data_IF_626889629331
#
_entry.id   IF_626889629331
#
_cell.length_a   1.000
_cell.length_b   1.000
_cell.length_c   1.000
_cell.angle_alpha   90.00
_cell.angle_beta   90.00
_cell.angle_gamma   90.00
#
_symmetry.space_group_name_H-M   'P 1'
#
loop_
_entity.id
_entity.type
_entity.pdbx_description
1 polymer ?
#
# COMPACT_ATOMS: atom_id res chain seq x y z
N UNK A 1 63.36 57.88 -40.28
CA UNK A 1 63.04 59.21 -40.91
C UNK A 1 61.29 59.52 -40.42
N UNK A 2 61.98 60.39 -39.64
CA UNK A 2 60.76 61.76 -40.13
C UNK A 2 58.65 61.51 -40.04
N UNK A 3 58.28 61.85 -38.76
CA UNK A 3 57.29 63.32 -39.00
C UNK A 3 56.10 63.05 -39.38
N UNK A 4 55.11 63.53 -38.95
CA UNK A 4 54.83 64.70 -38.01
C UNK A 4 53.78 64.89 -37.69
N UNK A 5 53.45 65.32 -36.75
CA UNK A 5 52.53 66.45 -36.62
C UNK A 5 50.71 67.05 -37.43
N UNK A 6 49.81 67.23 -36.75
CA UNK A 6 49.22 67.48 -35.50
C UNK A 6 47.82 68.02 -35.83
N UNK A 7 47.63 68.56 -34.29
CA UNK A 7 46.64 69.71 -34.35
C UNK A 7 44.99 69.65 -34.36
N UNK A 8 44.31 69.43 -33.55
CA UNK A 8 43.68 70.19 -32.71
C UNK A 8 42.14 71.07 -33.43
N UNK A 9 41.02 70.95 -33.02
CA UNK A 9 40.83 71.71 -31.95
C UNK A 9 38.98 71.43 -32.39
N UNK A 10 38.62 71.66 -31.45
CA UNK A 10 37.24 71.60 -30.45
C UNK A 10 35.61 72.23 -31.16
N UNK A 11 34.97 72.27 -31.56
CA UNK A 11 33.78 72.81 -30.44
C UNK A 11 32.62 72.28 -30.22
N UNK A 12 32.38 72.65 -28.68
CA UNK A 12 31.38 72.04 -28.11
C UNK A 12 29.94 72.82 -28.89
N UNK A 13 28.77 72.12 -28.93
CA UNK A 13 27.61 72.28 -29.07
C UNK A 13 26.85 71.60 -28.25
N UNK A 14 26.32 72.28 -27.23
CA UNK A 14 24.91 71.95 -26.63
C UNK A 14 23.83 71.38 -27.56
N UNK A 15 23.44 70.13 -26.95
CA UNK A 15 21.81 69.79 -27.22
C UNK A 15 21.39 68.50 -25.88
N UNK A 16 20.80 69.09 -25.43
CA UNK A 16 19.39 68.87 -24.65
C UNK A 16 18.79 68.15 -24.60
N UNK A 17 17.88 66.74 -24.73
CA UNK A 17 16.73 66.10 -24.96
C UNK A 17 16.56 64.87 -24.34
N UNK A 18 15.79 64.92 -22.79
CA UNK A 18 14.81 64.05 -23.51
C UNK A 18 15.39 62.47 -22.45
N UNK A 19 15.77 62.53 -21.36
CA UNK A 19 15.76 61.22 -20.58
C UNK A 19 13.80 60.99 -20.63
N UNK A 20 13.19 60.57 -21.35
CA UNK A 20 12.22 59.37 -21.11
C UNK A 20 12.66 58.67 -20.21
N UNK A 21 11.94 58.87 -18.93
CA UNK A 21 11.62 58.32 -17.24
C UNK A 21 10.73 57.11 -18.20
N UNK A 22 11.25 56.16 -18.22
CA UNK A 22 10.91 54.65 -18.24
C UNK A 22 10.32 54.02 -17.23
N UNK A 23 8.89 53.94 -16.95
CA UNK A 23 8.07 53.98 -15.81
C UNK A 23 8.46 52.51 -15.25
N UNK A 24 9.20 52.85 -14.05
CA UNK A 24 10.19 51.19 -13.79
C UNK A 24 8.79 51.19 -12.54
N UNK A 25 7.23 50.66 -12.85
CA UNK A 25 6.46 50.69 -11.70
C UNK A 25 5.59 49.15 -12.37
N UNK A 26 6.36 48.85 -14.09
CA UNK A 26 5.48 47.39 -14.79
C UNK A 26 6.23 46.39 -14.34
N UNK A 27 7.50 46.54 -13.48
CA UNK A 27 7.88 45.31 -13.50
C UNK A 27 8.50 44.32 -12.30
N UNK A 28 6.72 44.31 -11.28
CA UNK A 28 6.63 43.78 -10.45
C UNK A 28 5.78 42.91 -10.08
N UNK A 29 5.21 42.89 -11.25
CA UNK A 29 4.15 41.13 -11.31
C UNK A 29 4.06 40.64 -12.39
N UNK A 30 5.46 39.52 -12.26
CA UNK A 30 5.80 38.38 -12.65
C UNK A 30 6.35 37.29 -11.86
N UNK A 31 5.65 37.41 -10.51
CA UNK A 31 5.91 35.78 -9.90
C UNK A 31 5.35 35.11 -10.45
N UNK A 32 6.22 34.19 -11.24
CA UNK A 32 5.38 32.96 -11.61
C UNK A 32 5.33 31.91 -10.40
N UNK A 33 3.97 31.55 -10.09
CA UNK A 33 3.66 31.01 -8.92
C UNK A 33 4.04 29.22 -9.61
N UNK A 34 5.23 28.82 -9.46
CA UNK A 34 5.32 27.75 -9.71
C UNK A 34 5.09 26.86 -8.85
N UNK A 35 3.57 26.21 -8.87
CA UNK A 35 3.18 25.34 -8.11
C UNK A 35 3.96 24.24 -8.19
N UNK A 36 4.80 24.13 -6.75
CA UNK A 36 5.05 23.01 -6.79
C UNK A 36 4.21 21.53 -6.63
N UNK A 37 4.20 20.97 -7.51
CA UNK A 37 3.52 19.52 -7.70
C UNK A 37 4.09 18.64 -6.74
N UNK A 38 3.91 19.10 -5.18
CA UNK A 38 4.59 17.67 -4.38
C UNK A 38 4.02 16.51 -4.62
N UNK A 39 4.27 15.51 -5.43
CA UNK A 39 4.43 14.56 -5.86
C UNK A 39 4.37 13.36 -4.47
N UNK A 40 3.18 12.95 -4.24
CA UNK A 40 2.92 12.22 -3.21
C UNK A 40 4.25 11.22 -2.96
N UNK A 41 4.99 11.40 -2.06
CA UNK A 41 6.06 10.74 -1.49
C UNK A 41 5.36 9.57 -1.30
N UNK A 42 5.46 7.81 -2.35
CA UNK A 42 5.17 6.81 -1.53
C UNK A 42 5.88 6.86 -0.32
N UNK A 43 5.37 6.65 1.12
CA UNK A 43 5.62 6.45 2.17
C UNK A 43 4.94 5.18 2.23
N UNK A 44 5.48 4.07 2.78
CA UNK A 44 4.80 2.50 2.80
C UNK A 44 3.57 3.28 3.75
N UNK A 45 2.63 2.41 3.23
CA UNK A 45 1.30 2.66 4.22
C UNK A 45 1.62 2.55 5.64
N UNK A 46 0.82 3.13 6.17
CA UNK A 46 1.43 3.34 7.87
C UNK A 46 0.22 3.73 8.43
N UNK A 47 -0.20 3.20 9.75
CA UNK A 47 -1.24 4.29 10.59
C UNK A 47 -1.60 5.14 10.59
N UNK A 48 -3.29 5.37 10.26
CA UNK A 48 -3.60 6.82 9.99
C UNK A 48 -4.03 6.51 8.53
N UNK A 49 -3.41 6.07 7.57
CA UNK A 49 -3.42 5.99 5.80
C UNK A 49 -4.83 5.24 6.09
N UNK A 50 -5.59 5.75 4.87
CA UNK A 50 -6.56 5.40 3.64
C UNK A 50 -6.23 4.08 2.85
N UNK A 51 -6.73 2.61 3.66
CA UNK A 51 -6.03 1.69 2.67
C UNK A 51 -6.79 1.56 1.70
N UNK A 52 -5.62 1.50 0.64
CA UNK A 52 -6.03 0.95 -0.92
C UNK A 52 -7.25 0.30 -1.18
N UNK A 53 -8.29 0.36 -1.93
CA UNK A 53 -9.52 -0.37 -2.72
C UNK A 53 -9.12 -1.24 -2.94
N UNK A 54 -9.35 -2.32 -2.84
CA UNK A 54 -9.44 -3.70 -3.99
C UNK A 54 -10.74 -4.52 -4.14
N UNK A 55 -10.88 -5.33 -4.95
CA UNK A 55 -11.57 -6.20 -5.18
C UNK A 55 -10.64 -7.15 -5.99
N UNK A 56 -11.08 -8.43 -5.49
CA UNK A 56 -10.38 -9.76 -6.18
C UNK A 56 -10.88 -11.15 -6.29
N UNK A 57 -10.70 -12.33 -6.48
CA UNK A 57 -11.03 -13.39 -7.04
C UNK A 57 -10.47 -13.49 -5.23
N UNK A 58 -11.61 -14.58 -4.49
CA UNK A 58 -11.04 -15.28 -3.51
C UNK A 58 -11.73 -16.41 -3.67
N UNK A 59 -11.69 -17.34 -2.41
CA UNK A 59 -12.13 -18.64 -2.17
C UNK A 59 -12.49 -18.68 -0.94
N UNK A 60 -13.43 -19.35 -0.62
CA UNK A 60 -14.23 -19.68 0.96
C UNK A 60 -14.35 -21.18 0.62
N UNK A 61 -14.10 -21.67 1.47
CA UNK A 61 -14.43 -23.22 1.58
C UNK A 61 -14.31 -23.89 0.51
N UNK A 62 -13.53 -23.65 -0.33
CA UNK A 62 -13.09 -24.24 -1.51
C UNK A 62 -14.17 -24.28 -2.63
N UNK A 63 -14.94 -22.46 -2.38
CA UNK A 63 -15.51 -21.73 -3.35
C UNK A 63 -15.31 -20.57 -4.04
N UNK A 64 -15.19 -20.25 -5.14
CA UNK A 64 -14.88 -18.74 -5.29
C UNK A 64 -15.37 -17.89 -5.60
N UNK A 65 -15.70 -16.67 -5.48
CA UNK A 65 -16.94 -15.63 -5.35
C UNK A 65 -15.33 -14.39 -5.41
N UNK A 66 -16.30 -12.87 -5.81
CA UNK A 66 -15.48 -11.84 -5.63
C UNK A 66 -15.48 -10.99 -4.11
N UNK A 67 -14.57 -11.09 -3.81
CA UNK A 67 -14.48 -10.40 -2.16
C UNK A 67 -13.86 -8.68 -2.71
N UNK A 68 -14.71 -7.58 -1.98
CA UNK A 68 -14.50 -5.83 -2.56
C UNK A 68 -14.41 -5.96 -0.78
N UNK A 69 -12.93 -5.30 -0.39
CA UNK A 69 -13.13 -4.59 0.42
C UNK A 69 -14.18 -3.63 1.05
N UNK A 70 -14.62 -2.39 0.01
CA UNK A 70 -15.04 -1.24 0.54
C UNK A 70 -16.75 -2.35 0.82
N UNK A 71 -17.13 -3.20 0.57
CA UNK A 71 -17.93 -4.00 0.94
C UNK A 71 -18.21 -4.68 2.31
N UNK A 72 -16.81 -4.83 2.63
CA UNK A 72 -16.71 -5.74 4.00
C UNK A 72 -16.31 -4.65 4.98
N UNK A 73 -16.01 -3.84 4.76
CA UNK A 73 -15.49 -2.84 5.45
C UNK A 73 -17.15 -1.97 6.45
N UNK A 74 -18.01 -2.09 5.13
CA UNK A 74 -19.56 -1.63 5.30
C UNK A 74 -20.11 -2.27 6.59
N UNK A 75 -19.43 -3.58 6.83
CA UNK A 75 -20.00 -4.32 7.88
C UNK A 75 -19.22 -4.10 9.38
N UNK A 76 -17.57 -4.15 9.10
CA UNK A 76 -17.03 -3.77 10.30
C UNK A 76 -15.47 -3.71 9.86
N UNK A 77 -14.41 -3.72 10.81
CA UNK A 77 -12.94 -4.00 10.36
C UNK A 77 -12.97 -5.05 9.50
N UNK A 78 -11.60 -4.56 8.72
CA UNK A 78 -11.11 -5.28 7.92
C UNK A 78 -9.67 -6.02 9.00
N UNK A 79 -9.23 -7.32 8.91
CA UNK A 79 -7.93 -7.77 8.67
C UNK A 79 -7.47 -8.18 7.42
N UNK A 80 -6.67 -7.49 6.94
CA UNK A 80 -5.68 -8.23 5.57
C UNK A 80 -4.11 -8.20 5.76
N UNK A 81 -4.16 -9.88 5.60
CA UNK A 81 -2.90 -10.20 6.05
C UNK A 81 -2.38 -10.74 4.68
N UNK A 82 -1.07 -9.93 3.99
CA UNK A 82 -0.39 -10.20 3.02
C UNK A 82 0.91 -12.05 3.68
N UNK A 83 0.89 -12.87 2.62
CA UNK A 83 1.40 -13.84 2.83
C UNK A 83 2.18 -14.58 1.52
N UNK A 84 3.58 -14.74 1.60
CA UNK A 84 4.29 -15.63 0.90
C UNK A 84 3.53 -16.41 0.04
N UNK A 85 2.91 -17.39 0.00
CA UNK A 85 2.26 -18.68 -0.58
C UNK A 85 1.33 -19.82 0.06
N UNK A 86 0.56 -20.34 -0.15
CA UNK A 86 -0.42 -20.99 0.74
C UNK A 86 0.55 -22.37 0.36
N UNK A 87 0.39 -23.53 1.57
CA UNK A 87 0.97 -24.73 1.61
C UNK A 87 2.84 -24.40 1.65
N UNK A 88 2.74 -23.38 2.59
CA UNK A 88 4.16 -23.21 3.46
C UNK A 88 4.29 -23.30 4.37
N UNK A 89 5.32 -23.70 5.44
CA UNK A 89 5.40 -23.80 6.88
C UNK A 89 4.46 -22.66 7.76
N UNK A 90 5.69 -21.75 7.47
CA UNK A 90 4.81 -20.08 8.05
C UNK A 90 3.63 -19.95 8.38
N UNK A 91 3.24 -19.53 6.71
CA UNK A 91 1.51 -19.25 6.07
C UNK A 91 0.81 -20.48 6.37
N UNK A 92 1.29 -21.44 6.76
CA UNK A 92 0.44 -22.77 7.03
C UNK A 92 -0.59 -22.29 8.58
N UNK A 93 1.12 -22.26 9.39
CA UNK A 93 1.16 -21.55 10.11
C UNK A 93 -0.27 -20.79 10.85
N UNK A 94 -0.12 -19.80 9.93
CA UNK A 94 -0.59 -18.60 10.36
C UNK A 94 -2.03 -18.63 9.88
N UNK A 95 -2.47 -19.24 8.56
CA UNK A 95 -3.74 -19.37 8.42
C UNK A 95 -4.39 -20.25 9.58
N UNK A 96 -4.04 -21.52 9.90
CA UNK A 96 -4.38 -22.63 11.22
C UNK A 96 -5.18 -21.55 12.12
N UNK A 97 -3.20 -20.90 12.54
CA UNK A 97 -4.01 -19.87 13.97
C UNK A 97 -5.00 -18.73 14.07
N UNK A 98 -5.33 -18.67 12.30
CA UNK A 98 -6.59 -17.46 12.53
C UNK A 98 -7.99 -18.40 12.12
N UNK A 99 -7.53 -19.54 11.41
CA UNK A 99 -9.02 -20.30 11.86
C UNK A 99 -9.62 -20.92 12.80
N UNK A 100 -8.45 -21.02 13.75
CA UNK A 100 -8.47 -21.50 15.57
C UNK A 100 -9.25 -20.17 16.56
N UNK A 101 -8.77 -19.04 15.72
CA UNK A 101 -9.22 -17.75 16.31
C UNK A 101 -10.61 -17.40 15.73
N UNK A 102 -10.62 -17.42 14.51
CA UNK A 102 -11.85 -17.06 13.73
C UNK A 102 -13.36 -16.35 14.29
N UNK A 103 -13.76 -17.50 15.28
CA UNK A 103 -14.89 -16.74 16.20
C UNK A 103 -14.51 -15.80 16.77
N UNK A 104 -13.42 -15.51 17.49
CA UNK A 104 -13.49 -14.24 18.53
C UNK A 104 -12.70 -12.95 16.98
N UNK A 105 -12.62 -12.96 15.80
CA UNK A 105 -12.82 -12.14 14.96
C UNK A 105 -14.20 -12.11 14.80
N UNK A 106 -14.91 -12.91 14.56
CA UNK A 106 -15.76 -12.51 14.18
C UNK A 106 -16.57 -11.77 15.65
N UNK A 107 -16.69 -12.54 16.75
CA UNK A 107 -17.52 -11.87 17.62
C UNK A 107 -16.87 -10.17 17.89
N UNK A 108 -16.28 -9.95 17.33
CA UNK A 108 -15.23 -8.49 17.37
C UNK A 108 -15.68 -8.08 16.26
N UNK A 109 -16.82 -8.71 15.58
CA UNK A 109 -17.60 -7.74 14.50
C UNK A 109 -16.16 -7.82 12.80
N UNK A 110 -15.22 -8.18 12.99
CA UNK A 110 -14.22 -7.80 12.19
C UNK A 110 -14.40 -9.16 11.02
N UNK A 111 -13.99 -9.07 9.84
CA UNK A 111 -13.43 -9.82 8.71
C UNK A 111 -12.26 -10.10 8.00
N UNK A 112 -11.57 -11.38 8.20
CA UNK A 112 -10.38 -11.78 7.73
C UNK A 112 -10.12 -12.07 6.56
N UNK A 113 -9.46 -11.82 5.62
CA UNK A 113 -8.94 -12.35 4.28
C UNK A 113 -7.36 -12.06 3.84
N UNK A 114 -7.03 -13.08 3.57
CA UNK A 114 -5.39 -13.66 3.30
C UNK A 114 -5.71 -13.21 1.68
N UNK A 115 -4.28 -13.02 1.50
CA UNK A 115 -3.62 -12.42 0.34
C UNK A 115 -2.66 -12.32 -0.51
N UNK A 116 -2.00 -13.62 -1.21
CA UNK A 116 -0.77 -14.06 -2.11
C UNK A 116 -0.97 -13.97 -3.73
N UNK A 117 0.24 -14.37 -3.78
CA UNK A 117 0.27 -14.39 -5.81
C UNK A 117 -0.64 -15.53 -5.84
N UNK A 118 -0.75 -16.70 -5.25
CA UNK A 118 -1.48 -18.03 -5.71
C UNK A 118 -2.57 -17.82 -6.57
N UNK A 119 -2.79 -18.94 -7.30
CA UNK A 119 -4.11 -19.16 -7.93
C UNK A 119 -5.41 -19.53 -7.61
N UNK A 120 -6.44 -18.63 -8.09
CA UNK A 120 -7.48 -19.45 -7.41
C UNK A 120 -8.12 -20.71 -7.21
N UNK A 121 -7.30 -21.11 -8.46
CA UNK A 121 -7.63 -22.65 -7.74
C UNK A 121 -7.10 -23.42 -6.86
N UNK A 122 -5.77 -22.78 -7.03
CA UNK A 122 -4.95 -23.13 -5.34
C UNK A 122 -5.34 -22.74 -4.13
N UNK A 123 -6.05 -21.67 -4.29
CA UNK A 123 -6.54 -21.21 -2.85
C UNK A 123 -8.32 -21.57 -2.73
N UNK A 124 -8.73 -22.38 -3.69
CA UNK A 124 -9.70 -23.05 -3.53
C UNK A 124 -9.17 -24.15 -2.65
N UNK A 125 -8.75 -25.15 -2.94
CA UNK A 125 -7.86 -25.87 -2.09
C UNK A 125 -7.73 -25.82 -0.76
N UNK A 126 -6.59 -24.41 -0.81
CA UNK A 126 -6.18 -24.32 0.52
C UNK A 126 -7.09 -23.14 1.43
N UNK A 127 -7.74 -22.77 0.89
CA UNK A 127 -9.29 -22.51 1.72
C UNK A 127 -10.24 -23.37 2.62
N UNK A 128 -10.62 -24.75 1.63
CA UNK A 128 -11.25 -25.81 2.38
C UNK A 128 -10.76 -26.62 3.51
N UNK A 129 -9.42 -26.52 3.18
CA UNK A 129 -8.14 -27.28 3.93
C UNK A 129 -8.73 -27.31 5.59
N UNK A 130 -8.94 -28.57 6.03
CA UNK A 130 -9.22 -28.50 7.71
C UNK A 130 -7.94 -28.06 8.43
N UNK A 131 -6.49 -28.37 7.94
CA UNK A 131 -5.56 -27.82 8.51
C UNK A 131 -5.16 -26.71 8.27
N UNK A 132 -5.54 -25.68 7.29
CA UNK A 132 -4.94 -24.74 7.22
C UNK A 132 -6.44 -23.71 7.81
N UNK A 133 -7.08 -23.21 6.47
CA UNK A 133 -8.06 -22.15 6.77
C UNK A 133 -9.36 -22.87 7.41
N UNK A 134 -9.71 -24.11 6.76
CA UNK A 134 -10.70 -24.89 7.57
C UNK A 134 -12.44 -24.45 6.99
N UNK A 135 -12.27 -23.46 5.87
CA UNK A 135 -13.51 -22.92 5.48
C UNK A 135 -14.14 -21.60 6.30
N UNK A 136 -12.67 -21.38 6.96
CA UNK A 136 -13.13 -20.07 8.32
C UNK A 136 -12.97 -18.90 7.78
N UNK A 137 -12.45 -18.27 7.00
CA UNK A 137 -12.49 -17.17 6.11
C UNK A 137 -11.76 -17.02 4.86
N UNK A 138 -11.77 -16.15 3.81
CA UNK A 138 -11.31 -16.30 2.43
C UNK A 138 -9.98 -15.57 2.26
N UNK A 139 -9.54 -16.79 1.55
CA UNK A 139 -8.03 -16.03 0.76
C UNK A 139 -8.83 -15.32 -0.92
N UNK A 140 -7.52 -14.48 -0.94
CA UNK A 140 -7.85 -14.04 -2.41
C UNK A 140 -6.23 -14.20 -2.80
N UNK A 141 -6.78 -14.11 -4.73
CA UNK A 141 -5.52 -14.15 -5.22
C UNK A 141 -5.17 -13.26 -5.87
N UNK A 142 -4.43 -12.72 -5.59
CA UNK A 142 -3.25 -11.23 -6.57
C UNK A 142 -2.46 -11.66 -7.05
N UNK A 143 -2.79 -12.75 -8.25
CA UNK A 143 -2.01 -13.24 -9.09
C UNK A 143 -1.03 -12.25 -9.98
N UNK A 144 -1.45 -11.09 -10.03
CA UNK A 144 -0.08 -9.74 -10.74
C UNK A 144 0.41 -9.06 -9.56
N UNK A 145 0.39 -9.16 -8.25
CA UNK A 145 0.90 -8.11 -7.26
C UNK A 145 0.42 -6.83 -7.27
N UNK A 146 -0.92 -6.86 -8.33
CA UNK A 146 -1.36 -5.16 -7.96
C UNK A 146 -1.68 -4.85 -6.78
N UNK A 147 -2.50 -5.84 -6.14
CA UNK A 147 -2.83 -5.48 -4.34
C UNK A 147 -1.95 -5.29 -3.75
N UNK A 148 -0.96 -6.31 -3.24
CA UNK A 148 0.70 -6.36 -2.97
C UNK A 148 0.58 -4.91 -2.93
N UNK A 149 1.34 -4.40 -4.29
CA UNK A 149 1.71 -3.17 -4.71
C UNK A 149 1.14 -1.42 -4.48
N UNK A 150 0.02 -1.88 -4.34
CA UNK A 150 -0.78 -0.76 -3.55
C UNK A 150 -0.91 -0.87 -2.25
N UNK A 151 -0.47 -1.75 -1.04
CA UNK A 151 -0.27 -1.80 -0.09
C UNK A 151 1.23 -1.53 0.22
N UNK A 152 2.29 -1.68 -1.01
CA UNK A 152 3.58 -1.14 -0.42
C UNK A 152 4.11 -2.43 -0.04
N UNK A 153 3.69 -3.49 -0.32
CA UNK A 153 4.43 -5.19 -0.12
C UNK A 153 4.93 -4.91 -1.18
N UNK A 154 6.57 -5.27 -0.56
CA UNK A 154 7.53 -6.03 -1.75
C UNK A 154 6.94 -7.59 -1.72
N UNK A 155 7.16 -7.62 -3.20
CA UNK A 155 7.45 -9.29 -3.73
C UNK A 155 8.74 -9.42 -4.43
N UNK A 156 9.18 -10.79 -4.03
CA UNK A 156 10.57 -11.40 -4.26
C UNK A 156 10.08 -12.54 -5.09
N UNK A 157 10.85 -12.74 -5.77
CA UNK A 157 11.02 -13.84 -6.47
C UNK A 157 11.97 -15.34 -5.34
N UNK A 158 11.27 -16.58 -5.83
CA UNK A 158 11.92 -17.46 -4.97
C UNK A 158 12.82 -17.76 -5.66
N UNK A 159 13.69 -19.54 -5.08
CA UNK A 159 14.76 -19.82 -6.01
C UNK A 159 14.26 -20.49 -6.95
N UNK A 160 14.21 -20.49 -7.92
CA UNK A 160 13.82 -21.64 -9.29
C UNK A 160 13.55 -23.30 -8.92
N UNK A 161 12.52 -23.88 -9.18
CA UNK A 161 12.04 -24.71 -8.58
C UNK A 161 11.45 -25.03 -6.89
N UNK A 162 11.37 -23.63 -6.69
CA UNK A 162 11.08 -24.33 -4.84
C UNK A 162 9.37 -24.87 -5.22
N UNK A 163 9.26 -25.72 -4.19
CA UNK A 163 8.40 -26.36 -4.06
C UNK A 163 7.34 -26.64 -2.51
N UNK A 164 6.09 -26.71 -2.84
CA UNK A 164 4.98 -26.20 -1.38
C UNK A 164 5.70 -27.71 -0.67
N UNK A 165 5.21 -27.92 0.65
CA UNK A 165 4.83 -28.94 1.47
C UNK A 165 4.37 -30.20 0.84
N UNK A 166 3.57 -30.07 -0.51
CA UNK A 166 2.64 -31.05 -0.96
C UNK A 166 3.60 -31.76 -2.32
N UNK A 167 5.12 -31.22 -2.54
CA UNK A 167 5.54 -31.23 -3.28
C UNK A 167 5.14 -30.80 -4.70
N UNK A 168 4.55 -29.84 -4.71
CA UNK A 168 4.04 -28.79 -6.49
C UNK A 168 4.58 -27.59 -5.76
N UNK A 169 5.12 -27.15 -7.01
CA UNK A 169 6.42 -25.68 -7.94
C UNK A 169 5.12 -24.91 -7.58
N UNK A 170 5.82 -24.03 -7.12
CA UNK A 170 5.13 -23.00 -6.58
C UNK A 170 6.06 -21.40 -7.90
N UNK A 171 4.71 -21.31 -8.75
CA UNK A 171 5.55 -20.93 -10.19
C UNK A 171 5.28 -19.37 -9.56
N UNK A 172 5.13 -18.58 -8.71
CA UNK A 172 5.23 -17.04 -8.77
C UNK A 172 5.92 -16.51 -7.16
N UNK A 173 5.82 -14.61 -7.62
CA UNK A 173 6.30 -14.58 -6.45
C UNK A 173 6.08 -14.44 -5.01
N UNK A 174 7.44 -14.59 -4.27
CA UNK A 174 6.75 -14.39 -2.63
C UNK A 174 6.31 -12.83 -2.15
N UNK A 175 5.26 -12.41 -1.94
CA UNK A 175 4.74 -11.64 -0.43
C UNK A 175 5.59 -11.42 0.47
N UNK A 176 5.92 -9.98 1.00
CA UNK A 176 6.24 -10.02 2.67
C UNK A 176 4.95 -9.92 3.64
N UNK A 177 5.71 -11.19 4.32
CA UNK A 177 4.46 -10.87 5.37
C UNK A 177 4.02 -9.86 6.59
N UNK A 178 2.53 -9.25 6.08
CA UNK A 178 2.51 -7.89 6.79
C UNK A 178 0.96 -8.20 6.33
N UNK A 179 0.39 -7.86 8.18
CA UNK A 179 -1.12 -7.60 8.44
C UNK A 179 -1.78 -6.36 8.77
N UNK A 180 -2.07 -5.71 7.88
CA UNK A 180 -3.12 -4.47 8.06
C UNK A 180 -4.69 -5.10 9.03
N UNK A 181 -4.88 -3.87 9.91
CA UNK A 181 -5.90 -3.67 10.69
C UNK A 181 -6.65 -3.02 10.08
N UNK A 182 -7.86 -2.31 9.80
CA UNK A 182 -8.29 -1.66 8.96
C UNK A 182 -9.55 -1.01 9.86
N UNK A 183 -9.73 -0.03 9.67
CA UNK A 183 -11.15 0.28 10.86
C UNK A 183 -12.33 0.51 9.56
N UNK A 184 -13.44 0.44 9.74
CA UNK A 184 -15.02 0.61 9.10
C UNK A 184 -14.68 2.08 8.34
N UNK A 185 -13.94 3.01 8.66
CA UNK A 185 -14.04 3.99 7.98
C UNK A 185 -12.97 3.93 6.80
N UNK A 186 -12.51 2.82 6.87
CA UNK A 186 -11.09 2.88 5.73
C UNK A 186 -10.24 3.24 5.99
N UNK A 187 -9.58 3.26 7.59
CA UNK A 187 -8.30 3.89 7.97
C UNK A 187 -7.30 2.78 8.59
N UNK A 188 -6.13 2.58 7.92
CA UNK A 188 -5.41 1.73 9.03
C UNK A 188 -4.92 1.71 10.40
N UNK A 189 -5.68 0.99 10.65
CA UNK A 189 -5.52 1.49 12.28
C UNK A 189 -4.02 0.78 13.20
N UNK A 190 -3.57 -0.53 12.15
CA UNK A 190 -2.28 -1.26 12.95
C UNK A 190 -1.83 -1.28 11.47
N UNK A 191 -0.24 -1.76 11.64
CA UNK A 191 0.72 -2.71 10.64
C UNK A 191 1.14 -3.24 11.46
N UNK A 192 1.13 -4.82 11.04
CA UNK A 192 1.73 -5.88 11.81
C UNK A 192 2.73 -6.30 10.85
N UNK A 193 4.54 -6.05 11.10
CA UNK A 193 5.28 -6.90 10.34
C UNK A 193 6.66 -7.43 11.48
N UNK A 194 7.22 -7.95 11.11
CA UNK A 194 8.74 -8.53 11.20
C UNK A 194 8.41 -9.68 12.71
N UNK A 195 7.09 -9.98 12.70
CA UNK A 195 6.87 -10.95 14.03
C UNK A 195 6.93 -12.27 13.37
N UNK A 196 6.55 -13.42 14.29
CA UNK A 196 6.01 -14.50 13.60
C UNK A 196 5.03 -14.85 13.44
N UNK A 197 4.26 -15.75 12.67
CA UNK A 197 3.19 -16.27 12.16
C UNK A 197 1.84 -16.24 13.22
N UNK A 198 2.08 -17.03 14.41
CA UNK A 198 1.05 -16.50 15.47
C UNK A 198 0.88 -15.41 15.78
N UNK A 199 2.06 -14.85 16.34
CA UNK A 199 1.79 -13.38 16.79
C UNK A 199 1.38 -12.29 15.67
N UNK A 200 1.42 -12.17 14.73
CA UNK A 200 0.53 -11.32 13.38
C UNK A 200 -1.10 -11.37 13.86
N UNK A 201 -1.13 -13.01 14.03
CA UNK A 201 -3.14 -13.38 13.86
C UNK A 201 -3.28 -12.68 15.98
N UNK A 202 -2.17 -12.75 16.73
CA UNK A 202 -3.00 -12.24 18.26
C UNK A 202 -2.75 -10.84 18.17
N UNK A 203 -1.76 -10.32 17.87
CA UNK A 203 -1.26 -8.68 17.48
C UNK A 203 -3.10 -8.41 16.94
N UNK A 204 -3.37 -8.63 15.40
CA UNK A 204 -4.26 -8.29 14.95
C UNK A 204 -5.85 -8.19 15.76
N UNK A 205 -5.96 -9.32 16.47
CA UNK A 205 -6.80 -9.72 17.39
C UNK A 205 -7.67 -8.80 18.44
N UNK A 206 -5.83 -8.68 18.97
CA UNK A 206 -6.04 -7.55 20.00
C UNK A 206 -6.73 -6.47 19.42
N UNK A 207 -5.92 -5.86 18.55
CA UNK A 207 -6.45 -4.44 17.88
C UNK A 207 -7.91 -4.60 17.71
N UNK A 208 -8.36 -5.77 16.88
CA UNK A 208 -10.18 -5.12 16.22
C UNK A 208 -11.12 -5.52 17.60
N UNK A 209 -10.20 -6.18 18.85
CA UNK A 209 -11.25 -6.26 19.96
C UNK A 209 -11.36 -4.79 20.96
N UNK A 210 -10.16 -4.01 20.74
CA UNK A 210 -9.85 -2.55 21.40
C UNK A 210 -10.69 -1.83 20.61
N UNK A 211 -10.67 -1.89 19.03
CA UNK A 211 -11.89 -1.32 18.13
C UNK A 211 -13.46 -1.24 18.87
N UNK A 212 -13.59 -2.71 19.30
CA UNK A 212 -15.24 -3.32 19.57
C UNK A 212 -15.73 -2.19 20.81
N UNK A 213 -14.40 -2.55 21.67
CA UNK A 213 -15.26 -2.09 22.98
C UNK A 213 -15.28 -0.25 23.11
N UNK A 214 -14.61 0.23 21.82
CA UNK A 214 -14.39 2.14 21.70
C UNK A 214 -15.78 2.01 21.32
N UNK A 215 -16.48 0.86 20.43
CA UNK A 215 -18.03 1.37 19.81
C UNK A 215 -18.60 1.21 20.63
N UNK A 216 -18.18 0.53 21.86
CA UNK A 216 -19.84 0.03 22.66
C UNK A 216 -19.51 0.76 23.61
N UNK A 217 -18.91 1.78 23.78
CA UNK A 217 -18.65 2.67 24.96
C UNK A 217 -19.05 4.20 24.51
N UNK A 218 -19.06 4.08 23.00
CA UNK A 218 -19.51 5.81 22.78
C UNK A 218 -21.09 5.43 22.61
#
# INVERSE_FOLDING_TARGET
MRRSRSHETAVASTLAASLKVFDMKRLLFGTLLMSVMALPAMAGLHEGASAPQFTAQASLAGKTFTFSLKKALSKGPVVVYFYPSAYTGGCDLEAHTFAQESEKFRAAGATIIGVSLDSIQRLNDFSADPKYCAGKFPTASDKGGAISKSYAIDVHQGPPGIKDVRGVEIGHGFADRTTFVIARDGKIVSVISNVTPPEHVAKALEVVQHLQAKTQGA
#
